data_IF_036508827869
#
_entry.id   IF_036508827869
#
_cell.length_a   1.000
_cell.length_b   1.000
_cell.length_c   1.000
_cell.angle_alpha   90.00
_cell.angle_beta   90.00
_cell.angle_gamma   90.00
#
_symmetry.space_group_name_H-M   'P 1'
#
loop_
_entity.id
_entity.type
_entity.pdbx_description
1 polymer ?
#
# COMPACT_ATOMS: atom_id res chain seq x y z
N UNK A 1 -72.69 7.84 -17.35
CA UNK A 1 -74.36 8.14 -16.94
C UNK A 1 -74.38 9.81 -17.70
N UNK A 2 -74.34 10.14 -18.24
CA UNK A 2 -74.80 11.66 -18.79
C UNK A 2 -75.51 11.90 -19.80
N UNK A 3 -76.54 11.22 -20.50
CA UNK A 3 -77.15 11.51 -21.54
C UNK A 3 -78.73 12.20 -21.73
N UNK A 4 -79.17 12.21 -20.79
CA UNK A 4 -80.36 12.27 -20.36
C UNK A 4 -81.07 13.65 -20.51
N UNK A 5 -79.89 14.96 -20.52
CA UNK A 5 -80.29 15.89 -20.97
C UNK A 5 -80.66 16.73 -22.56
N UNK A 6 -79.76 16.50 -22.93
CA UNK A 6 -80.34 16.36 -24.39
C UNK A 6 -81.71 16.14 -25.59
N UNK A 7 -82.36 14.74 -24.59
CA UNK A 7 -83.31 14.67 -25.35
C UNK A 7 -84.40 15.63 -24.64
N UNK A 8 -84.30 16.24 -23.51
CA UNK A 8 -85.74 17.28 -22.73
C UNK A 8 -85.11 18.61 -23.75
N UNK A 9 -84.17 18.84 -23.93
CA UNK A 9 -84.07 20.58 -24.67
C UNK A 9 -84.27 20.05 -26.26
N UNK A 10 -84.41 18.98 -27.40
CA UNK A 10 -85.05 18.83 -28.32
C UNK A 10 -86.59 17.86 -27.95
N UNK A 11 -86.80 17.90 -27.37
CA UNK A 11 -88.38 17.42 -26.99
C UNK A 11 -89.32 18.69 -26.69
N UNK A 12 -88.28 19.45 -25.85
CA UNK A 12 -89.35 21.48 -25.48
C UNK A 12 -88.94 22.20 -26.95
N UNK A 13 -88.45 21.75 -27.58
CA UNK A 13 -88.19 22.42 -28.80
C UNK A 13 -89.20 22.19 -29.76
N UNK A 14 -89.47 20.56 -30.16
CA UNK A 14 -90.90 19.96 -30.89
C UNK A 14 -91.70 20.41 -30.22
N UNK A 15 -92.13 20.17 -29.38
CA UNK A 15 -93.43 20.80 -28.42
C UNK A 15 -93.77 22.32 -28.73
N UNK A 16 -92.72 23.05 -28.53
CA UNK A 16 -92.95 24.75 -28.85
C UNK A 16 -93.37 24.78 -30.42
N UNK A 17 -92.67 24.11 -31.74
CA UNK A 17 -93.19 23.97 -32.98
C UNK A 17 -94.40 23.61 -33.13
N UNK A 18 -95.02 22.52 -32.33
CA UNK A 18 -96.21 21.86 -32.26
C UNK A 18 -97.50 22.72 -32.03
N UNK A 19 -97.48 23.65 -30.96
CA UNK A 19 -98.06 24.68 -30.38
C UNK A 19 -98.18 25.59 -31.36
N UNK A 20 -97.27 25.91 -32.28
CA UNK A 20 -97.04 27.24 -33.03
C UNK A 20 -97.51 26.92 -34.61
N UNK A 21 -97.82 25.50 -35.35
CA UNK A 21 -98.29 24.87 -35.97
C UNK A 21 -99.97 24.97 -35.70
N UNK A 22 -100.33 24.53 -34.67
CA UNK A 22 -101.80 24.10 -34.17
C UNK A 22 -102.53 25.67 -34.43
N UNK A 23 -102.23 26.56 -33.93
CA UNK A 23 -103.27 27.72 -34.03
C UNK A 23 -104.14 27.91 -35.24
N UNK A 24 -105.20 27.80 -35.75
CA UNK A 24 -106.07 28.20 -36.94
C UNK A 24 -106.20 30.02 -37.16
N UNK A 25 -105.69 30.08 -38.33
CA UNK A 25 -105.72 31.47 -38.79
C UNK A 25 -107.19 31.96 -38.55
N UNK A 26 -106.46 33.33 -37.43
CA UNK A 26 -107.29 33.94 -36.86
C UNK A 26 -107.02 35.46 -37.80
N UNK A 27 -107.83 34.99 -39.00
CA UNK A 27 -108.19 35.98 -39.90
C UNK A 27 -108.99 36.94 -39.21
N UNK A 28 -108.11 37.96 -38.21
CA UNK A 28 -108.73 39.41 -37.89
C UNK A 28 -108.97 40.25 -39.33
N UNK A 29 -110.41 40.17 -40.21
CA UNK A 29 -110.93 40.91 -40.85
C UNK A 29 -111.02 42.39 -39.58
N UNK A 30 -109.91 42.99 -39.90
CA UNK A 30 -109.82 45.07 -39.54
C UNK A 30 -110.25 45.73 -40.70
N UNK A 31 -111.29 45.21 -40.94
CA UNK A 31 -112.06 47.22 -41.34
C UNK A 31 -110.96 47.56 -42.46
N UNK A 32 -111.43 47.48 -43.85
CA UNK A 32 -111.23 49.25 -44.34
C UNK A 32 -111.58 50.02 -43.95
N UNK A 33 -111.34 51.01 -43.91
CA UNK A 33 -111.82 52.37 -44.05
C UNK A 33 -111.00 52.57 -45.56
N UNK A 34 -112.04 53.48 -46.28
CA UNK A 34 -112.29 54.00 -47.80
C UNK A 34 -110.82 54.53 -47.52
N UNK A 35 -110.32 54.00 -48.94
CA UNK A 35 -109.13 54.33 -49.07
C UNK A 35 -109.44 55.63 -49.76
N UNK A 36 -108.90 56.80 -49.43
CA UNK A 36 -108.25 58.32 -49.51
C UNK A 36 -107.23 58.16 -49.86
N UNK A 37 -106.75 58.89 -50.90
CA UNK A 37 -105.21 59.31 -51.49
C UNK A 37 -103.93 59.03 -50.64
N UNK A 38 -104.02 59.59 -49.32
CA UNK A 38 -103.49 59.07 -48.05
C UNK A 38 -102.85 57.58 -47.42
N UNK A 39 -104.05 57.12 -47.59
CA UNK A 39 -103.71 55.32 -46.99
C UNK A 39 -102.93 54.79 -47.73
N UNK A 40 -103.06 54.92 -49.30
CA UNK A 40 -101.75 53.70 -49.80
C UNK A 40 -100.34 54.53 -50.11
N UNK A 41 -100.62 56.10 -49.47
CA UNK A 41 -99.13 56.53 -49.41
C UNK A 41 -98.67 56.05 -48.17
N UNK A 42 -99.09 56.20 -47.08
CA UNK A 42 -98.85 55.49 -45.65
C UNK A 42 -98.10 53.94 -45.51
N UNK A 43 -99.17 53.28 -46.24
CA UNK A 43 -98.46 51.75 -46.43
C UNK A 43 -97.29 51.62 -47.22
N UNK A 44 -97.74 52.42 -47.93
CA UNK A 44 -96.05 52.45 -49.48
C UNK A 44 -94.59 52.94 -48.18
N UNK A 45 -95.02 54.51 -47.31
CA UNK A 45 -93.77 54.30 -46.88
C UNK A 45 -93.67 53.24 -45.53
N UNK A 46 -94.48 52.56 -44.76
CA UNK A 46 -94.42 52.01 -43.89
C UNK A 46 -93.45 50.20 -44.77
N UNK A 47 -93.91 49.78 -45.96
CA UNK A 47 -93.48 48.97 -46.99
C UNK A 47 -91.87 48.97 -46.74
N UNK A 48 -91.62 50.30 -47.48
CA UNK A 48 -90.52 51.01 -47.49
C UNK A 48 -89.77 50.65 -46.25
N UNK A 49 -89.78 51.53 -44.97
CA UNK A 49 -88.96 51.46 -44.42
C UNK A 49 -88.77 49.85 -43.58
N UNK A 50 -89.99 49.44 -43.50
CA UNK A 50 -89.73 47.72 -42.94
C UNK A 50 -88.39 47.06 -44.55
N UNK A 51 -88.65 47.12 -45.44
CA UNK A 51 -87.51 47.03 -46.87
C UNK A 51 -85.90 47.53 -46.18
N UNK A 52 -86.05 48.39 -45.90
CA UNK A 52 -84.51 49.24 -45.18
C UNK A 52 -84.06 48.68 -43.64
N UNK A 53 -85.50 48.52 -42.97
CA UNK A 53 -85.05 47.73 -41.53
C UNK A 53 -84.40 46.18 -41.91
N UNK A 54 -85.05 45.42 -42.95
CA UNK A 54 -84.59 44.19 -43.67
C UNK A 54 -83.57 44.09 -43.92
N UNK A 55 -82.83 45.13 -44.93
CA UNK A 55 -81.75 45.39 -45.57
C UNK A 55 -80.17 45.86 -44.13
N UNK A 56 -81.30 46.57 -43.47
CA UNK A 56 -79.82 46.78 -41.91
C UNK A 56 -79.52 45.23 -41.09
N UNK A 57 -80.86 45.12 -41.25
CA UNK A 57 -81.02 43.73 -40.75
C UNK A 57 -79.78 42.29 -41.36
N UNK A 58 -79.99 42.36 -42.91
CA UNK A 58 -79.58 41.64 -43.24
C UNK A 58 -77.64 42.08 -43.25
N UNK A 59 -77.63 43.23 -43.47
CA UNK A 59 -76.09 43.64 -43.43
C UNK A 59 -74.96 43.84 -42.66
N UNK A 60 -75.98 43.84 -41.37
CA UNK A 60 -75.45 43.31 -39.78
C UNK A 60 -75.37 42.22 -39.41
N UNK A 61 -76.05 41.20 -39.89
CA UNK A 61 -75.77 39.74 -39.62
C UNK A 61 -74.70 39.28 -40.90
N UNK A 62 -74.56 39.63 -42.12
CA UNK A 62 -73.54 39.44 -42.79
C UNK A 62 -72.33 39.96 -42.16
N UNK A 63 -71.95 41.32 -41.74
CA UNK A 63 -70.91 41.47 -40.56
C UNK A 63 -70.68 40.87 -39.86
N UNK A 64 -71.46 40.44 -39.04
CA UNK A 64 -71.56 39.54 -38.14
C UNK A 64 -70.89 38.20 -38.10
N UNK A 65 -71.24 37.72 -39.21
CA UNK A 65 -70.74 36.35 -40.18
C UNK A 65 -69.36 36.56 -40.41
N UNK A 66 -69.14 38.18 -41.14
CA UNK A 66 -67.33 37.74 -41.28
C UNK A 66 -66.56 38.36 -40.12
N UNK A 67 -66.91 38.79 -39.35
CA UNK A 67 -66.40 38.95 -38.01
C UNK A 67 -66.16 37.36 -37.24
N UNK A 68 -66.70 36.95 -37.39
CA UNK A 68 -67.08 35.19 -36.69
C UNK A 68 -66.08 34.40 -37.40
N UNK A 69 -66.21 34.48 -38.92
CA UNK A 69 -65.28 34.25 -40.04
C UNK A 69 -64.03 34.17 -39.31
N UNK A 70 -63.31 35.56 -39.40
CA UNK A 70 -62.29 36.47 -39.14
C UNK A 70 -61.35 36.02 -37.88
N UNK A 71 -62.33 35.49 -36.64
CA UNK A 71 -62.07 35.17 -35.61
C UNK A 71 -61.66 33.83 -35.72
N UNK A 72 -62.80 32.78 -36.43
CA UNK A 72 -62.07 32.03 -36.14
C UNK A 72 -60.84 31.37 -37.23
N UNK A 73 -60.29 31.99 -38.46
CA UNK A 73 -59.38 31.91 -39.07
C UNK A 73 -58.00 32.33 -38.39
N UNK A 74 -58.56 33.83 -37.22
CA UNK A 74 -57.06 34.32 -36.20
C UNK A 74 -56.87 32.88 -35.31
N UNK A 75 -57.85 32.25 -34.55
CA UNK A 75 -57.95 31.27 -33.61
C UNK A 75 -57.26 29.96 -34.36
N UNK A 76 -57.44 29.62 -35.89
CA UNK A 76 -56.78 28.58 -36.15
C UNK A 76 -55.22 28.88 -37.13
N UNK A 77 -54.86 29.73 -37.51
CA UNK A 77 -53.35 30.60 -37.59
C UNK A 77 -52.86 30.55 -35.61
N UNK A 78 -53.62 30.86 -34.99
CA UNK A 78 -52.81 30.54 -33.57
C UNK A 78 -52.44 29.49 -32.92
N UNK A 79 -53.54 28.35 -33.14
CA UNK A 79 -53.50 26.99 -33.23
C UNK A 79 -52.31 26.52 -34.08
N UNK A 80 -52.10 26.45 -35.35
CA UNK A 80 -51.10 26.12 -36.38
C UNK A 80 -49.61 26.71 -35.82
N UNK A 81 -49.62 27.96 -35.48
CA UNK A 81 -48.30 28.47 -35.04
C UNK A 81 -47.69 28.35 -33.58
N UNK A 82 -48.42 27.75 -33.15
CA UNK A 82 -48.33 26.80 -31.29
C UNK A 82 -47.91 25.50 -31.90
N UNK A 83 -48.52 24.87 -32.80
CA UNK A 83 -48.24 23.29 -32.84
C UNK A 83 -46.55 23.21 -33.82
N UNK A 84 -46.85 24.39 -34.80
CA UNK A 84 -45.06 24.10 -35.57
C UNK A 84 -44.37 24.66 -34.24
N UNK A 85 -44.41 25.65 -33.46
CA UNK A 85 -43.79 26.26 -32.37
C UNK A 85 -43.12 25.04 -31.27
N UNK A 86 -43.88 24.13 -30.87
CA UNK A 86 -44.24 23.20 -29.85
C UNK A 86 -43.27 22.12 -31.15
N UNK A 87 -43.58 21.69 -32.43
CA UNK A 87 -42.57 20.49 -33.68
C UNK A 87 -41.36 21.18 -32.87
N UNK A 88 -41.08 22.28 -33.57
CA UNK A 88 -39.78 22.86 -33.68
C UNK A 88 -38.60 22.70 -32.16
N UNK A 89 -39.84 23.10 -31.62
CA UNK A 89 -39.07 23.11 -29.84
C UNK A 89 -38.50 21.48 -29.39
N UNK A 90 -39.74 20.78 -29.81
CA UNK A 90 -39.26 18.82 -29.72
C UNK A 90 -38.35 18.62 -30.53
N UNK A 91 -38.00 18.86 -31.84
CA UNK A 91 -36.94 18.27 -32.68
C UNK A 91 -35.45 18.90 -32.02
N UNK A 92 -35.66 19.78 -31.43
CA UNK A 92 -34.85 20.75 -30.99
C UNK A 92 -34.00 20.31 -29.69
N UNK A 93 -35.25 19.38 -28.77
CA UNK A 93 -35.10 19.11 -27.46
C UNK A 93 -34.33 17.87 -27.76
N UNK A 94 -34.79 17.07 -28.65
CA UNK A 94 -34.18 15.70 -29.19
C UNK A 94 -32.67 15.46 -30.20
N UNK A 95 -32.96 16.91 -30.44
CA UNK A 95 -31.29 17.05 -31.23
C UNK A 95 -30.33 17.40 -29.60
N UNK A 96 -30.41 17.99 -29.01
CA UNK A 96 -29.68 18.46 -27.96
C UNK A 96 -29.96 17.41 -26.83
N UNK A 97 -30.51 16.25 -26.72
CA UNK A 97 -30.36 14.92 -26.57
C UNK A 97 -29.34 14.03 -26.82
N UNK A 98 -29.67 13.84 -28.09
CA UNK A 98 -28.66 13.17 -28.96
C UNK A 98 -27.84 13.72 -28.70
N UNK A 99 -26.88 14.90 -28.97
CA UNK A 99 -25.73 15.62 -28.92
C UNK A 99 -25.14 15.09 -27.38
N UNK A 100 -26.12 15.65 -26.71
CA UNK A 100 -25.39 15.39 -25.29
C UNK A 100 -24.83 13.99 -24.57
N UNK A 101 -25.93 12.70 -24.97
CA UNK A 101 -25.22 11.60 -25.30
C UNK A 101 -24.07 11.46 -26.30
N UNK A 102 -23.95 11.96 -27.22
CA UNK A 102 -22.94 11.56 -27.96
C UNK A 102 -21.34 12.14 -27.44
N UNK A 103 -21.81 13.24 -26.58
CA UNK A 103 -20.72 13.95 -25.82
C UNK A 103 -20.44 12.61 -24.25
N UNK A 104 -21.30 12.70 -23.89
CA UNK A 104 -21.10 11.31 -22.78
C UNK A 104 -20.44 9.92 -23.15
N UNK A 105 -20.64 9.17 -24.48
CA UNK A 105 -20.01 8.49 -25.02
C UNK A 105 -18.55 8.46 -25.73
N UNK A 106 -18.37 9.96 -26.25
CA UNK A 106 -16.74 10.72 -26.39
C UNK A 106 -15.83 10.61 -25.38
N UNK A 107 -16.30 11.28 -24.55
CA UNK A 107 -16.00 11.34 -22.95
C UNK A 107 -15.94 9.74 -22.21
N UNK A 108 -16.31 8.89 -22.45
CA UNK A 108 -16.56 7.74 -21.73
C UNK A 108 -15.14 7.39 -22.32
N UNK A 109 -15.17 6.93 -23.83
CA UNK A 109 -13.76 6.48 -24.45
C UNK A 109 -12.70 7.04 -24.34
N UNK A 110 -12.73 8.98 -24.51
CA UNK A 110 -11.22 9.15 -24.27
C UNK A 110 -11.08 8.63 -22.54
N UNK A 111 -11.82 8.50 -21.94
CA UNK A 111 -11.38 8.28 -20.54
C UNK A 111 -10.36 6.83 -20.30
N UNK A 112 -11.52 5.73 -21.70
CA UNK A 112 -10.31 4.19 -21.28
C UNK A 112 -9.48 4.64 -22.28
N UNK A 113 -9.21 5.33 -23.34
CA UNK A 113 -8.17 5.43 -24.42
C UNK A 113 -7.33 5.93 -23.44
N UNK A 114 -7.14 7.09 -22.42
CA UNK A 114 -6.11 7.55 -21.40
C UNK A 114 -5.91 6.63 -19.95
N UNK A 115 -6.65 5.44 -19.30
CA UNK A 115 -5.98 4.65 -18.87
C UNK A 115 -5.48 3.36 -19.62
N UNK A 116 -6.29 2.97 -21.05
CA UNK A 116 -5.21 2.43 -21.83
C UNK A 116 -3.62 2.67 -21.85
N UNK A 117 -3.89 4.22 -22.56
CA UNK A 117 -2.59 5.04 -23.00
C UNK A 117 -1.12 4.61 -21.08
N UNK A 118 -2.00 4.88 -20.23
CA UNK A 118 -1.62 5.38 -18.63
C UNK A 118 -0.57 4.01 -18.20
N UNK A 119 -1.50 2.62 -18.39
CA UNK A 119 -1.03 1.33 -18.68
C UNK A 119 0.15 0.95 -19.28
N UNK A 120 0.06 1.18 -20.86
CA UNK A 120 0.88 1.18 -21.89
C UNK A 120 2.08 1.79 -21.20
N UNK A 121 2.14 3.32 -20.67
CA UNK A 121 3.26 4.16 -20.25
C UNK A 121 4.03 3.24 -19.47
N UNK A 122 3.11 3.22 -18.14
CA UNK A 122 3.87 2.37 -17.04
C UNK A 122 4.19 1.05 -17.64
N UNK A 123 4.03 0.38 -18.23
CA UNK A 123 4.43 -0.97 -19.05
C UNK A 123 5.65 -0.69 -19.90
N UNK A 124 5.62 0.61 -20.07
CA UNK A 124 6.92 0.52 -21.50
C UNK A 124 7.78 1.61 -20.33
N UNK A 125 7.38 2.05 -19.12
CA UNK A 125 8.37 2.68 -18.28
C UNK A 125 9.67 1.39 -17.85
N UNK A 126 8.54 0.62 -16.93
CA UNK A 126 8.82 -0.47 -16.46
C UNK A 126 9.75 -1.44 -16.93
N UNK A 127 9.90 -1.48 -18.68
CA UNK A 127 10.40 -2.30 -19.59
C UNK A 127 12.10 -1.68 -19.74
N UNK A 128 11.77 -0.33 -20.17
CA UNK A 128 13.23 0.54 -20.37
C UNK A 128 13.93 0.65 -19.08
N UNK A 129 13.52 0.21 -17.73
CA UNK A 129 14.14 0.00 -16.39
C UNK A 129 14.63 -1.17 -16.25
N UNK A 130 14.28 -2.25 -17.54
CA UNK A 130 14.67 -3.65 -17.01
C UNK A 130 15.88 -3.96 -18.28
N UNK A 131 16.14 -2.46 -19.19
CA UNK A 131 16.48 -2.52 -19.98
C UNK A 131 16.37 -3.28 -21.27
N UNK A 132 15.67 -2.90 -21.26
CA UNK A 132 14.57 -3.55 -23.06
C UNK A 132 14.87 -2.34 -23.49
N UNK A 133 14.84 -2.45 -24.85
CA UNK A 133 15.42 -1.56 -25.94
C UNK A 133 14.91 -2.20 -27.03
N UNK A 134 14.51 -1.14 -27.80
CA UNK A 134 13.98 -0.91 -29.67
C UNK A 134 14.51 -1.40 -30.85
N UNK A 135 14.56 -2.87 -31.00
CA UNK A 135 15.96 -3.24 -31.80
C UNK A 135 15.70 -2.85 -33.27
N UNK A 136 14.84 -1.72 -33.57
CA UNK A 136 15.06 -0.69 -34.82
C UNK A 136 16.07 0.67 -34.61
N UNK A 137 15.77 1.13 -33.22
CA UNK A 137 16.65 2.08 -32.84
C UNK A 137 17.66 2.24 -32.48
N UNK A 138 17.66 1.05 -31.55
CA UNK A 138 19.02 0.71 -30.80
C UNK A 138 19.52 -0.46 -30.85
N UNK A 139 21.03 -0.73 -31.46
CA UNK A 139 21.72 -2.08 -31.16
C UNK A 139 21.99 -2.22 -29.97
N UNK A 140 22.49 -2.83 -29.54
CA UNK A 140 23.61 -2.96 -28.09
C UNK A 140 24.86 -3.92 -28.57
N UNK A 141 26.00 -3.44 -28.69
CA UNK A 141 27.28 -4.24 -28.62
C UNK A 141 28.29 -4.18 -26.96
N UNK A 142 28.68 -5.41 -27.23
CA UNK A 142 29.71 -5.42 -26.07
C UNK A 142 31.38 -6.34 -26.99
N UNK A 143 32.10 -6.31 -26.04
CA UNK A 143 33.33 -6.99 -26.40
C UNK A 143 33.28 -8.53 -26.81
N UNK A 144 33.68 -9.03 -27.49
CA UNK A 144 33.58 -10.43 -27.83
C UNK A 144 34.19 -11.08 -26.48
N UNK A 145 35.29 -10.90 -25.95
CA UNK A 145 36.05 -10.78 -24.93
C UNK A 145 35.81 -10.49 -23.73
N UNK A 146 35.17 -10.37 -23.52
CA UNK A 146 34.77 -9.63 -21.98
C UNK A 146 34.87 -10.92 -20.54
N UNK A 147 34.63 -10.03 -19.54
CA UNK A 147 35.31 -10.72 -18.48
C UNK A 147 34.21 -11.86 -17.95
N UNK A 148 33.10 -11.83 -18.53
CA UNK A 148 32.09 -12.81 -18.04
C UNK A 148 31.85 -14.18 -18.97
N UNK A 149 32.42 -13.77 -20.26
CA UNK A 149 32.87 -14.95 -21.43
C UNK A 149 33.78 -15.62 -20.85
N UNK A 150 35.06 -15.14 -20.63
CA UNK A 150 36.62 -15.72 -19.68
C UNK A 150 35.85 -16.21 -18.62
N UNK A 151 34.92 -16.08 -17.80
CA UNK A 151 34.28 -16.58 -16.65
C UNK A 151 33.53 -17.51 -16.99
N UNK A 152 32.80 -17.75 -18.07
CA UNK A 152 32.29 -18.95 -18.24
C UNK A 152 32.74 -20.00 -19.39
N UNK A 153 34.00 -19.77 -20.02
CA UNK A 153 35.07 -20.50 -20.80
C UNK A 153 35.94 -21.34 -19.29
N UNK A 154 36.42 -21.01 -18.46
CA UNK A 154 36.99 -21.15 -17.34
C UNK A 154 36.33 -22.54 -16.61
N UNK A 155 34.68 -21.84 -16.31
CA UNK A 155 34.02 -22.77 -15.90
C UNK A 155 33.69 -24.23 -16.64
N UNK A 156 33.77 -23.84 -17.98
CA UNK A 156 33.78 -25.41 -18.75
C UNK A 156 34.69 -26.15 -18.86
N UNK A 157 35.92 -24.93 -19.23
CA UNK A 157 37.27 -26.05 -18.32
C UNK A 157 37.67 -27.31 -17.44
N UNK A 158 36.85 -26.42 -16.55
CA UNK A 158 37.12 -27.03 -15.27
C UNK A 158 36.23 -28.13 -15.23
N UNK A 159 34.85 -27.74 -16.12
CA UNK A 159 33.77 -29.16 -15.92
C UNK A 159 34.61 -29.80 -16.54
N UNK A 160 35.29 -29.97 -17.15
CA UNK A 160 35.91 -30.67 -18.70
C UNK A 160 36.57 -31.39 -18.13
N UNK A 161 37.73 -30.86 -17.06
CA UNK A 161 39.02 -31.37 -16.30
C UNK A 161 37.99 -32.53 -15.21
N UNK A 162 37.18 -31.85 -14.49
CA UNK A 162 36.44 -32.72 -13.47
C UNK A 162 36.33 -33.96 -13.75
N UNK A 163 35.32 -33.64 -15.02
CA UNK A 163 34.53 -35.01 -15.96
C UNK A 163 35.87 -36.07 -15.96
N UNK A 164 36.91 -35.45 -17.13
CA UNK A 164 38.32 -36.13 -17.01
C UNK A 164 38.49 -37.03 -16.37
N UNK A 165 38.50 -36.22 -14.81
CA UNK A 165 39.01 -37.20 -13.34
C UNK A 165 38.31 -37.94 -13.22
N UNK A 166 36.74 -38.08 -12.95
CA UNK A 166 36.05 -38.37 -12.60
C UNK A 166 36.10 -40.00 -14.00
N UNK A 167 36.08 -39.70 -15.15
CA UNK A 167 36.11 -40.72 -16.03
C UNK A 167 37.50 -41.89 -15.93
N UNK A 168 38.64 -40.88 -15.51
CA UNK A 168 39.77 -42.04 -14.94
C UNK A 168 39.78 -42.29 -13.47
N UNK A 169 39.41 -42.11 -12.40
CA UNK A 169 38.20 -42.55 -11.65
C UNK A 169 38.05 -43.60 -11.57
N UNK A 170 36.43 -43.62 -12.32
CA UNK A 170 36.15 -44.92 -12.97
C UNK A 170 36.50 -45.34 -13.79
N UNK A 171 37.38 -45.65 -13.99
CA UNK A 171 38.43 -46.51 -15.11
C UNK A 171 39.20 -47.52 -14.01
N UNK A 172 40.33 -46.75 -12.95
CA UNK A 172 40.71 -47.12 -12.11
C UNK A 172 39.82 -48.26 -11.05
N UNK A 173 38.51 -47.88 -10.17
CA UNK A 173 37.54 -48.63 -9.59
C UNK A 173 37.13 -49.49 -10.65
N UNK A 174 36.48 -49.57 -12.04
CA UNK A 174 36.52 -51.10 -12.98
C UNK A 174 37.76 -51.58 -12.82
N UNK A 175 38.94 -51.15 -12.77
CA UNK A 175 39.74 -52.48 -12.91
C UNK A 175 40.13 -53.04 -11.52
N UNK A 176 40.00 -52.15 -10.28
CA UNK A 176 39.94 -53.08 -9.18
C UNK A 176 39.03 -53.37 -8.88
N UNK A 177 37.81 -53.72 -9.46
CA UNK A 177 36.96 -54.40 -9.30
C UNK A 177 36.73 -55.37 -10.49
N UNK A 178 37.24 -55.67 -11.34
CA UNK A 178 37.69 -56.42 -12.52
C UNK A 178 38.67 -57.55 -11.77
N UNK A 179 40.16 -56.98 -11.00
CA UNK A 179 41.02 -57.81 -10.54
C UNK A 179 40.63 -58.51 -9.33
N UNK A 180 39.73 -58.23 -9.01
CA UNK A 180 38.33 -59.97 -7.62
C UNK A 180 38.85 -59.62 -6.67
N UNK A 181 39.17 -58.36 -5.89
CA UNK A 181 39.48 -58.27 -4.11
C UNK A 181 38.50 -57.49 -3.93
N UNK A 182 37.34 -57.93 -3.98
CA UNK A 182 36.32 -57.61 -2.41
C UNK A 182 35.86 -57.98 -1.67
N UNK A 183 37.28 -57.54 -0.67
CA UNK A 183 36.84 -57.76 1.02
C UNK A 183 35.94 -56.38 1.50
N UNK A 184 34.71 -57.08 1.64
CA UNK A 184 34.18 -55.82 2.73
C UNK A 184 34.69 -55.70 3.96
N UNK A 185 34.69 -54.11 4.33
CA UNK A 185 35.27 -53.13 5.16
C UNK A 185 36.74 -52.92 5.27
N UNK A 186 35.98 -51.50 5.45
CA UNK A 186 36.98 -50.28 5.90
C UNK A 186 38.76 -50.88 6.07
N UNK A 187 39.32 -50.32 5.15
CA UNK A 187 40.82 -49.41 5.40
C UNK A 187 41.27 -48.40 4.36
N UNK A 188 41.07 -47.41 4.69
CA UNK A 188 41.73 -46.64 3.69
C UNK A 188 42.62 -46.58 2.32
N UNK A 189 42.18 -46.19 1.73
CA UNK A 189 42.12 -45.73 -0.08
C UNK A 189 43.27 -44.79 0.44
N UNK A 190 44.82 -44.83 0.80
CA UNK A 190 45.73 -43.78 1.05
C UNK A 190 45.75 -43.25 -0.52
N UNK A 191 45.34 -42.20 -0.61
CA UNK A 191 44.78 -41.28 -1.42
C UNK A 191 46.03 -40.46 -0.82
N UNK A 192 47.21 -40.04 -1.76
CA UNK A 192 48.01 -38.80 -1.02
C UNK A 192 48.12 -37.79 -1.01
N UNK A 193 47.88 -37.23 0.41
CA UNK A 193 47.12 -36.24 0.22
C UNK A 193 47.08 -34.68 -0.24
N UNK A 194 46.13 -34.58 -0.82
CA UNK A 194 45.83 -33.70 -1.49
C UNK A 194 46.76 -32.58 -1.38
N UNK A 195 47.02 -31.71 -2.19
CA UNK A 195 48.26 -30.58 -1.61
C UNK A 195 47.28 -29.56 -0.83
N UNK A 196 45.63 -29.82 -0.80
CA UNK A 196 44.96 -28.84 0.19
C UNK A 196 45.37 -29.43 1.38
N UNK A 197 44.94 -30.68 1.62
CA UNK A 197 45.12 -31.50 3.09
C UNK A 197 46.84 -31.19 3.71
N UNK A 198 47.51 -30.98 3.25
CA UNK A 198 48.97 -30.54 3.46
C UNK A 198 49.27 -29.12 3.58
N UNK A 199 48.64 -28.46 2.80
CA UNK A 199 48.86 -27.35 2.80
C UNK A 199 47.64 -27.00 4.09
N UNK A 200 46.49 -27.44 4.39
CA UNK A 200 45.52 -27.19 5.59
C UNK A 200 46.38 -27.37 7.09
N UNK A 201 47.53 -28.65 6.77
CA UNK A 201 47.91 -29.15 8.02
C UNK A 201 49.39 -28.52 8.58
N UNK A 202 49.62 -27.87 7.36
CA UNK A 202 50.78 -26.65 7.46
C UNK A 202 50.39 -25.54 8.27
N UNK A 203 49.34 -25.25 7.50
CA UNK A 203 48.39 -23.88 8.10
C UNK A 203 47.74 -24.13 9.86
N UNK A 204 47.40 -25.45 9.95
CA UNK A 204 46.94 -25.73 11.64
C UNK A 204 48.10 -26.06 12.56
N UNK A 205 49.36 -25.94 12.18
CA UNK A 205 50.55 -26.50 12.21
C UNK A 205 50.91 -25.19 12.71
N UNK A 206 51.39 -24.20 11.99
CA UNK A 206 51.21 -23.28 12.08
C UNK A 206 50.55 -21.78 13.08
N UNK A 207 49.05 -22.24 13.20
CA UNK A 207 48.13 -21.31 13.87
C UNK A 207 48.25 -22.04 15.26
N UNK A 208 48.46 -23.66 15.51
CA UNK A 208 48.83 -24.18 16.67
C UNK A 208 50.25 -23.36 17.72
N UNK A 209 51.40 -23.19 16.42
CA UNK A 209 52.54 -22.37 17.00
C UNK A 209 52.20 -21.45 17.43
N UNK A 210 51.61 -20.30 16.36
CA UNK A 210 50.96 -18.84 16.74
C UNK A 210 50.17 -18.93 18.36
N UNK A 211 49.18 -20.02 18.18
CA UNK A 211 48.95 -20.33 20.11
C UNK A 211 49.95 -20.49 20.99
N UNK A 212 50.51 -21.64 20.75
CA UNK A 212 51.47 -21.83 22.01
C UNK A 212 52.31 -20.52 22.24
N UNK A 213 52.54 -19.80 21.26
CA UNK A 213 53.79 -18.95 21.41
C UNK A 213 52.81 -17.36 22.39
N UNK A 214 51.65 -17.58 21.95
CA UNK A 214 50.26 -16.81 22.34
C UNK A 214 50.48 -17.25 23.95
N UNK A 215 50.09 -18.27 24.18
CA UNK A 215 50.09 -18.76 25.56
C UNK A 215 51.50 -18.16 26.34
N UNK A 216 52.48 -19.06 25.83
CA UNK A 216 54.03 -18.47 26.52
C UNK A 216 54.45 -16.76 26.76
N UNK A 217 53.79 -15.82 25.52
CA UNK A 217 54.04 -14.56 25.77
C UNK A 217 53.32 -13.88 27.18
N UNK A 218 52.02 -14.75 26.89
CA UNK A 218 50.98 -14.59 28.29
C UNK A 218 51.05 -14.88 29.59
N UNK A 219 51.88 -15.71 29.78
CA UNK A 219 52.72 -16.59 30.67
C UNK A 219 53.65 -15.64 31.25
N UNK A 220 54.42 -15.34 30.50
CA UNK A 220 55.33 -14.61 30.92
C UNK A 220 55.10 -13.02 31.30
N UNK A 221 54.10 -12.34 30.46
CA UNK A 221 53.51 -10.86 31.08
C UNK A 221 52.68 -10.63 32.07
N UNK A 222 52.07 -12.12 32.50
CA UNK A 222 51.43 -12.29 33.80
C UNK A 222 52.39 -12.09 35.06
N UNK A 223 53.00 -13.18 34.57
CA UNK A 223 55.08 -13.54 35.75
C UNK A 223 55.01 -11.91 35.86
N UNK A 224 55.48 -11.18 34.81
CA UNK A 224 55.69 -10.17 34.96
C UNK A 224 55.21 -8.77 35.97
N UNK A 225 53.64 -8.84 35.67
CA UNK A 225 53.01 -7.94 36.40
C UNK A 225 52.46 -8.44 37.40
N UNK A 226 52.25 -10.11 38.13
CA UNK A 226 52.69 -10.75 39.17
C UNK A 226 53.93 -10.31 40.22
N UNK A 227 55.00 -10.30 39.60
CA UNK A 227 56.58 -9.85 40.08
C UNK A 227 56.09 -8.66 40.41
N UNK A 228 55.64 -7.34 39.76
CA UNK A 228 55.72 -5.93 39.86
C UNK A 228 54.84 -6.37 40.72
N UNK A 229 53.70 -6.41 40.97
CA UNK A 229 52.65 -6.25 41.91
C UNK A 229 53.41 -6.72 43.36
N UNK A 230 54.00 -7.93 43.72
CA UNK A 230 54.57 -8.40 45.02
C UNK A 230 55.33 -7.63 45.27
N UNK A 231 56.01 -6.73 44.24
CA UNK A 231 57.36 -5.46 45.06
C UNK A 231 56.70 -4.57 45.33
N UNK A 232 55.63 -3.99 44.43
CA UNK A 232 55.39 -2.49 45.20
C UNK A 232 54.20 -3.05 45.95
N UNK A 233 53.85 -3.99 46.09
CA UNK A 233 52.39 -3.52 47.16
C UNK A 233 52.53 -4.82 48.65
N UNK A 234 53.95 -5.83 48.23
CA UNK A 234 53.97 -6.68 49.35
C UNK A 234 52.95 -7.55 48.95
N UNK A 235 52.23 -8.11 47.84
CA UNK A 235 51.43 -9.35 48.06
C UNK A 235 51.62 -10.04 46.78
N UNK A 236 51.90 -11.42 47.46
CA UNK A 236 51.58 -12.12 45.63
C UNK A 236 50.38 -12.34 45.31
N UNK A 237 49.97 -12.28 44.37
CA UNK A 237 48.39 -12.68 43.59
C UNK A 237 48.65 -13.67 42.86
N UNK A 238 48.05 -14.96 43.52
CA UNK A 238 47.48 -16.46 42.94
C UNK A 238 46.26 -16.59 42.41
N UNK A 239 46.09 -17.11 41.58
CA UNK A 239 44.99 -17.70 41.18
C UNK A 239 44.74 -19.33 41.53
N UNK A 240 43.57 -19.48 42.33
CA UNK A 240 43.32 -21.31 42.49
C UNK A 240 42.64 -21.54 41.69
N UNK A 241 40.94 -21.37 42.71
CA UNK A 241 40.06 -21.69 41.05
C UNK A 241 39.24 -21.28 40.28
N UNK A 242 38.30 -21.23 39.62
CA UNK A 242 37.73 -20.03 38.82
C UNK A 242 37.22 -18.99 40.14
N UNK A 243 37.56 -17.76 39.83
CA UNK A 243 37.31 -16.26 40.19
C UNK A 243 37.53 -16.65 41.41
N UNK A 244 38.92 -16.87 42.21
CA UNK A 244 38.94 -16.83 43.52
C UNK A 244 41.05 -16.56 43.45
N UNK A 245 41.24 -15.52 44.24
CA UNK A 245 42.42 -15.13 44.46
C UNK A 245 43.17 -15.10 45.55
N UNK A 246 44.36 -15.86 45.45
CA UNK A 246 45.14 -16.03 46.97
C UNK A 246 46.18 -15.31 47.47
N UNK A 247 46.38 -14.25 48.56
CA UNK A 247 46.78 -13.00 48.74
C UNK A 247 48.00 -13.90 49.53
N UNK A 248 49.47 -14.00 49.50
CA UNK A 248 50.35 -13.60 50.48
C UNK A 248 51.14 -12.87 50.83
N UNK A 249 51.27 -12.68 52.27
CA UNK A 249 52.14 -10.97 52.08
C UNK A 249 53.33 -11.15 52.41
N UNK A 250 54.55 -10.91 51.91
CA UNK A 250 55.88 -10.70 51.93
C UNK A 250 56.57 -10.90 52.91
N UNK A 251 55.68 -10.03 54.27
CA UNK A 251 55.61 -10.66 55.73
C UNK A 251 54.79 -11.25 56.36
N UNK A 252 54.61 -12.60 55.55
CA UNK A 252 54.04 -13.56 56.43
C UNK A 252 55.05 -14.33 57.16
N UNK A 253 54.08 -14.16 58.23
CA UNK A 253 54.58 -15.21 59.43
C UNK A 253 55.23 -16.88 59.38
N UNK A 254 53.75 -17.26 58.67
CA UNK A 254 53.97 -18.81 58.10
C UNK A 254 53.70 -19.16 57.04
N UNK A 255 54.29 -19.67 55.78
CA UNK A 255 54.01 -19.80 54.59
C UNK A 255 52.67 -20.68 54.48
N UNK A 256 51.83 -20.95 55.46
CA UNK A 256 49.79 -20.86 55.34
C UNK A 256 49.24 -19.54 54.95
N UNK A 257 49.99 -18.51 55.85
CA UNK A 257 49.38 -17.77 56.14
C UNK A 257 48.62 -16.79 54.65
N UNK A 258 47.59 -17.47 54.59
CA UNK A 258 47.36 -16.08 53.23
C UNK A 258 45.61 -15.94 53.12
N UNK A 259 45.40 -14.80 52.27
CA UNK A 259 44.27 -14.38 52.67
C UNK A 259 43.61 -14.58 51.13
N UNK A 260 42.20 -14.97 50.95
CA UNK A 260 41.41 -15.57 50.22
C UNK A 260 40.67 -14.99 49.46
N UNK A 261 40.35 -13.79 48.36
CA UNK A 261 39.22 -13.61 47.37
C UNK A 261 39.10 -13.92 46.69
N UNK A 262 37.49 -13.59 46.33
CA UNK A 262 36.23 -14.38 45.44
C UNK A 262 35.91 -13.32 44.58
N UNK A 263 35.87 -12.95 43.09
CA UNK A 263 35.24 -12.02 42.67
C UNK A 263 33.73 -12.12 42.56
N UNK A 264 33.01 -11.63 43.02
CA UNK A 264 31.65 -11.71 43.64
C UNK A 264 30.37 -11.14 42.06
N UNK A 265 30.48 -11.49 40.69
CA UNK A 265 29.95 -10.82 40.11
C UNK A 265 30.74 -11.23 38.64
N UNK A 266 29.92 -11.04 37.52
CA UNK A 266 30.65 -11.21 35.94
C UNK A 266 32.37 -10.85 35.63
N UNK A 267 33.06 -11.74 35.46
CA UNK A 267 34.37 -11.11 34.98
C UNK A 267 34.79 -9.75 34.56
N UNK A 268 35.37 -8.72 35.48
CA UNK A 268 35.08 -7.53 35.09
C UNK A 268 34.30 -6.69 36.43
N UNK A 269 33.73 -6.93 37.22
CA UNK A 269 32.63 -6.44 37.99
C UNK A 269 33.00 -5.43 39.43
N UNK A 270 34.55 -6.00 39.43
CA UNK A 270 35.61 -5.01 40.34
C UNK A 270 35.03 -5.13 41.45
N UNK A 271 34.10 -6.44 42.00
CA UNK A 271 33.37 -6.55 43.52
C UNK A 271 34.27 -8.07 43.91
N UNK A 272 34.83 -7.68 45.31
CA UNK A 272 36.10 -8.83 45.76
C UNK A 272 35.35 -9.22 47.08
N UNK A 273 35.05 -10.62 47.60
CA UNK A 273 34.60 -11.11 48.98
C UNK A 273 35.85 -11.67 49.50
N UNK A 274 36.19 -11.47 51.09
CA UNK A 274 37.39 -12.49 51.41
C UNK A 274 36.27 -13.32 52.40
N UNK A 275 36.82 -14.59 51.93
CA UNK A 275 36.71 -15.67 52.36
C UNK A 275 37.50 -16.08 53.86
N UNK A 276 36.79 -16.64 54.58
CA UNK A 276 37.29 -17.13 55.54
C UNK A 276 38.73 -18.17 55.21
N UNK A 277 39.95 -17.55 56.10
CA UNK A 277 40.71 -18.77 56.27
C UNK A 277 41.42 -18.46 57.74
N UNK A 278 42.18 -19.01 57.88
CA UNK A 278 42.78 -19.25 59.42
C UNK A 278 43.30 -18.27 59.86
N UNK A 279 44.24 -17.84 59.23
CA UNK A 279 45.04 -16.25 59.19
C UNK A 279 43.72 -15.18 58.64
N UNK A 280 42.88 -14.98 57.97
CA UNK A 280 41.81 -14.45 58.05
C UNK A 280 40.91 -14.03 59.76
N UNK A 281 41.38 -14.85 60.54
CA UNK A 281 40.33 -14.96 61.70
C UNK A 281 41.32 -14.00 62.80
N UNK A 282 42.92 -14.14 62.81
CA UNK A 282 43.13 -13.69 63.41
C UNK A 282 43.30 -11.93 63.19
N UNK A 283 42.92 -11.81 61.97
CA UNK A 283 42.57 -10.23 62.03
C UNK A 283 41.22 -9.62 61.68
N UNK A 284 40.59 -10.50 62.77
CA UNK A 284 38.95 -9.65 62.63
C UNK A 284 38.75 -8.49 63.22
N UNK A 285 39.38 -7.97 63.61
CA UNK A 285 39.53 -6.42 64.55
C UNK A 285 39.56 -5.80 63.06
N UNK A 286 41.10 -5.88 62.06
CA UNK A 286 40.85 -5.50 61.03
C UNK A 286 40.21 -5.37 59.60
N UNK A 287 39.17 -6.46 59.84
CA UNK A 287 38.16 -6.74 58.64
C UNK A 287 37.07 -6.08 59.13
N UNK A 288 36.81 -6.21 60.23
CA UNK A 288 35.55 -5.35 60.75
C UNK A 288 35.46 -3.87 60.45
N UNK A 289 37.16 -3.52 60.90
CA UNK A 289 36.95 -1.56 60.94
C UNK A 289 37.07 -1.18 59.16
N UNK A 290 37.78 -2.43 58.42
CA UNK A 290 38.25 -1.76 57.59
C UNK A 290 37.12 -2.55 55.77
N UNK A 291 36.75 -3.45 56.26
CA UNK A 291 36.39 -4.48 55.34
C UNK A 291 34.49 -4.28 55.61
N UNK A 292 33.94 -4.07 56.56
CA UNK A 292 32.59 -3.83 56.83
C UNK A 292 32.34 -2.29 57.06
N UNK A 293 33.06 -1.22 57.93
CA UNK A 293 32.43 -0.49 58.58
C UNK A 293 33.22 0.94 56.99
N UNK A 294 34.38 0.54 56.33
CA UNK A 294 34.99 1.16 55.48
C UNK A 294 34.16 0.79 53.78
N UNK A 295 34.22 -0.51 54.21
CA UNK A 295 34.47 -0.91 52.47
C UNK A 295 35.01 -1.09 51.49
N UNK A 296 36.48 -1.21 52.03
CA UNK A 296 37.63 -0.98 51.05
C UNK A 296 38.94 -1.61 51.15
N UNK A 297 38.96 -2.41 50.17
CA UNK A 297 40.15 -3.53 50.45
C UNK A 297 41.74 -2.99 50.58
N UNK A 298 41.84 -2.15 49.62
CA UNK A 298 42.73 -1.45 49.62
C UNK A 298 43.41 -0.81 50.92
N UNK A 299 41.94 -0.28 51.56
CA UNK A 299 42.69 0.65 53.27
C UNK A 299 42.90 -0.64 53.81
N UNK A 300 41.86 -2.28 53.92
CA UNK A 300 42.39 -3.42 54.76
C UNK A 300 43.59 -3.81 54.30
N UNK A 301 44.03 -3.94 52.87
CA UNK A 301 45.43 -4.61 52.32
C UNK A 301 46.62 -4.04 52.98
N UNK A 302 46.45 -2.66 53.09
CA UNK A 302 47.51 -1.71 53.48
C UNK A 302 47.82 -1.90 55.39
N UNK A 303 46.70 -1.59 55.91
CA UNK A 303 46.48 -2.12 56.98
C UNK A 303 47.56 -3.10 57.82
N UNK A 304 46.62 -4.48 57.01
CA UNK A 304 47.44 -5.38 57.29
C UNK A 304 49.16 -5.92 57.00
N UNK A 305 49.35 -4.79 56.17
CA UNK A 305 50.88 -5.30 55.86
C UNK A 305 51.66 -4.41 57.05
N UNK A 306 50.97 -3.23 57.24
CA UNK A 306 51.84 -2.27 58.29
C UNK A 306 51.77 -3.04 59.48
N UNK A 307 50.57 -3.70 59.80
CA UNK A 307 50.68 -4.72 61.18
C UNK A 307 51.76 -6.14 61.04
N UNK A 308 51.53 -6.33 59.99
CA UNK A 308 52.62 -7.71 59.46
C UNK A 308 54.48 -7.18 59.42
N UNK A 309 54.34 -5.94 59.26
CA UNK A 309 55.63 -5.06 58.78
C UNK A 309 56.08 -5.28 59.96
N UNK A 310 55.25 -4.73 61.20
CA UNK A 310 55.27 -4.26 62.63
C UNK A 310 56.02 -5.51 63.64
N UNK A 311 55.07 -6.70 63.19
CA UNK A 311 55.16 -7.37 64.22
C UNK A 311 56.62 -8.01 63.54
N UNK A 312 57.40 -8.27 62.41
CA UNK A 312 58.49 -8.43 61.87
C UNK A 312 59.51 -7.83 61.96
N UNK A 313 59.45 -6.09 62.67
CA UNK A 313 60.57 -5.39 63.07
C UNK A 313 60.25 -5.13 64.47
N UNK A 314 60.09 -6.11 65.18
CA UNK A 314 59.24 -6.27 66.70
C UNK A 314 60.44 -7.21 67.04
N UNK A 315 62.21 -6.74 67.11
CA UNK A 315 62.87 -7.44 68.04
C UNK A 315 62.44 -7.14 69.30
#
# INVERSE_FOLDING_TARGET
MDDMEDDTTIFSTLKSFKSFISCPDRSLLETEPAFGRSGLQNLYTKRVELEEAAERVRSHTSLLQLTQEKQQMELSHKRARIELEKEANSSSRDLQVSDRQKIEELEAERQQLEEQNNILEMRLERHNLQGDYDPVKTKVVHLQMNPTSIAKQQRTEEVEQLRVECQRLRDRLRKIEADGVMTTDDTTLIIPPSQEILNLRKQMESAELKNQRLKEVFQKKIQEFRTACYVLTGYQIDITVENQYRLTSVYAEHMEDSLLFKSTGSVGSGSMQLLETDFSRTLTGLVDLHLFHQKSIPVFLSAVTIELFSHQTVT
#
